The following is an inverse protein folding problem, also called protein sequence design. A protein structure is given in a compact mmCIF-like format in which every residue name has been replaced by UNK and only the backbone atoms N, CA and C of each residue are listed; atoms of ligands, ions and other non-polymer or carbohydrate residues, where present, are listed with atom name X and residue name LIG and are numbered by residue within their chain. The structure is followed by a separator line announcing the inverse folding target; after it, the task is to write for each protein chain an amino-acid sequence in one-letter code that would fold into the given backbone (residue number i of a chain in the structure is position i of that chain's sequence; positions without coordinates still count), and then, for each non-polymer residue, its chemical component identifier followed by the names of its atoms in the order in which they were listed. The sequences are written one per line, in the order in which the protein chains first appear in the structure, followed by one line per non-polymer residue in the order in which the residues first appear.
data_IF_055794340247
#
_entry.id   IF_055794340247
#
_cell.length_a   1.000
_cell.length_b   1.000
_cell.length_c   1.000
_cell.angle_alpha   90.00
_cell.angle_beta   90.00
_cell.angle_gamma   90.00
#
_symmetry.space_group_name_H-M   'P 1'
#
loop_
_entity.id
_entity.type
_entity.pdbx_description
1 polymer ?
#
# COMPACT_ATOMS: atom_id res chain seq x y z
N UNK A 1 -14.07 -4.81 3.68
CA UNK A 1 -12.37 -4.40 4.37
C UNK A 1 -11.31 -3.72 3.96
N UNK A 2 -11.16 -2.94 4.62
CA UNK A 2 -9.67 -1.73 4.16
C UNK A 2 -8.58 -2.12 4.69
N UNK A 3 -7.51 -2.44 4.49
CA UNK A 3 -6.22 -2.55 4.44
C UNK A 3 -5.26 -1.37 4.10
N UNK A 4 -5.15 -0.46 4.95
CA UNK A 4 -3.93 0.53 4.72
C UNK A 4 -2.79 0.88 5.10
N UNK A 5 -2.92 0.03 6.17
CA UNK A 5 -0.85 0.05 7.02
C UNK A 5 -0.27 -0.10 5.86
N UNK A 6 1.31 1.09 6.21
CA UNK A 6 2.50 0.67 5.29
C UNK A 6 3.79 1.79 5.69
N UNK A 7 4.73 0.68 5.65
CA UNK A 7 5.60 1.64 6.52
C UNK A 7 6.73 1.85 5.05
N UNK A 8 7.23 3.08 5.36
CA UNK A 8 8.74 3.36 4.04
C UNK A 8 10.36 3.21 5.15
N UNK A 9 10.29 3.45 4.73
CA UNK A 9 12.01 3.41 5.34
C UNK A 9 12.52 5.15 5.14
N UNK A 10 13.36 5.28 5.94
CA UNK A 10 13.90 6.89 5.75
C UNK A 10 15.61 7.00 4.79
N UNK A 11 15.68 6.04 4.35
CA UNK A 11 16.73 6.00 3.52
C UNK A 11 16.88 6.16 1.85
N UNK A 12 17.36 6.76 1.46
CA UNK A 12 17.46 6.82 0.10
C UNK A 12 16.62 5.35 -0.76
N UNK A 13 17.14 4.60 -0.46
CA UNK A 13 17.26 3.26 -0.34
C UNK A 13 17.38 2.44 -2.17
N UNK A 14 18.64 3.16 -2.60
CA UNK A 14 18.24 3.14 -4.22
C UNK A 14 19.06 1.47 -4.57
N UNK A 15 19.00 1.19 -5.66
CA UNK A 15 19.00 -0.24 -6.02
C UNK A 15 20.44 -0.37 -5.39
N UNK A 16 21.42 -0.11 -5.20
CA UNK A 16 22.95 -0.40 -4.58
C UNK A 16 22.98 -0.11 -3.03
N UNK A 17 21.79 0.71 -2.11
CA UNK A 17 22.03 1.12 -0.63
C UNK A 17 21.03 -0.24 -0.27
N UNK A 18 20.57 -1.24 -0.88
CA UNK A 18 19.58 -1.61 -0.36
C UNK A 18 19.96 -2.65 0.81
N UNK A 19 19.69 -2.20 1.75
CA UNK A 19 19.95 -3.24 3.00
C UNK A 19 18.27 -4.21 3.47
N UNK A 20 19.05 -5.26 3.08
CA UNK A 20 17.91 -7.24 2.54
C UNK A 20 17.41 -6.80 4.45
N UNK A 21 17.67 -6.75 5.95
CA UNK A 21 17.28 -6.43 6.71
C UNK A 21 16.16 -5.54 6.98
N UNK A 22 16.03 -4.15 6.15
CA UNK A 22 15.27 -3.23 6.48
C UNK A 22 14.01 -3.75 5.00
N UNK A 23 14.63 -4.20 4.22
CA UNK A 23 13.97 -4.50 3.04
C UNK A 23 12.65 -5.73 3.32
N UNK A 24 13.40 -6.74 4.57
CA UNK A 24 12.44 -7.82 5.35
C UNK A 24 11.59 -7.37 6.10
N UNK A 25 11.72 -6.56 7.17
CA UNK A 25 11.09 -5.37 7.67
C UNK A 25 9.54 -5.23 7.23
N UNK A 26 10.08 -4.19 5.66
CA UNK A 26 9.10 -3.54 5.40
C UNK A 26 8.07 -4.58 4.51
N UNK A 27 8.51 -5.79 3.90
CA UNK A 27 7.48 -6.60 3.03
C UNK A 27 7.01 -7.55 4.35
N UNK A 28 7.30 -7.42 5.25
CA UNK A 28 6.13 -8.65 6.69
C UNK A 28 5.17 -7.61 7.01
N UNK A 29 5.41 -6.37 7.33
CA UNK A 29 4.04 -5.18 7.14
C UNK A 29 3.38 -4.84 5.79
N UNK A 30 4.38 -4.35 5.05
CA UNK A 30 2.98 -3.99 4.09
C UNK A 30 2.95 -5.14 2.96
N UNK A 31 3.54 -6.21 2.72
CA UNK A 31 2.83 -7.45 2.22
C UNK A 31 2.48 -8.80 2.58
N UNK A 32 3.00 -9.43 3.65
CA UNK A 32 2.19 -10.36 4.74
C UNK A 32 1.27 -10.20 5.81
N UNK A 33 1.60 -8.43 5.75
CA UNK A 33 0.17 -8.10 6.65
C UNK A 33 -0.99 -7.60 5.67
N UNK A 34 -0.65 -7.43 4.54
CA UNK A 34 -2.30 -7.48 3.51
C UNK A 34 -2.35 -8.53 3.15
N UNK A 35 -1.72 -9.15 2.60
CA UNK A 35 -2.02 -10.69 2.70
C UNK A 35 -2.64 -11.61 3.40
N UNK A 36 -2.64 -11.16 4.85
CA UNK A 36 -3.02 -11.66 5.73
C UNK A 36 -4.46 -11.18 6.14
N UNK A 37 -4.62 -9.70 6.02
CA UNK A 37 -5.95 -9.27 5.90
C UNK A 37 -6.93 -9.98 4.79
N UNK A 38 -6.66 -9.66 3.71
CA UNK A 38 -7.21 -10.66 2.32
C UNK A 38 -7.59 -11.76 2.36
N UNK A 39 -6.56 -12.86 2.82
CA UNK A 39 -7.01 -13.95 3.06
C UNK A 39 -8.02 -14.43 3.86
N UNK A 40 -8.02 -13.34 5.43
CA UNK A 40 -9.13 -13.92 6.60
C UNK A 40 -10.13 -12.81 5.80
N UNK A 41 -10.53 -11.95 5.48
CA UNK A 41 -11.47 -10.86 4.44
C UNK A 41 -12.26 -12.08 3.87
N UNK A 42 -11.37 -12.78 3.04
CA UNK A 42 -12.02 -13.85 1.86
C UNK A 42 -12.68 -14.91 2.52
N UNK A 43 -11.63 -15.46 3.15
CA UNK A 43 -12.73 -16.88 3.93
C UNK A 43 -13.61 -16.42 4.38
N UNK A 44 -13.82 -15.67 5.58
CA UNK A 44 -14.86 -14.96 5.99
C UNK A 44 -16.12 -14.56 5.35
N UNK A 45 -15.97 -14.28 4.49
CA UNK A 45 -16.90 -13.46 3.46
C UNK A 45 -17.88 -14.52 2.21
N UNK A 46 -16.68 -15.79 2.35
CA UNK A 46 -17.14 -16.90 1.45
C UNK A 46 -17.63 -17.93 2.38
N UNK A 47 -16.98 -18.02 3.39
CA UNK A 47 -18.07 -19.09 4.64
C UNK A 47 -19.36 -18.48 4.86
N UNK A 48 -19.41 -16.92 5.26
CA UNK A 48 -20.63 -16.21 5.24
C UNK A 48 -21.89 -16.32 4.67
N UNK A 49 -20.74 -16.73 3.10
CA UNK A 49 -21.31 -16.77 1.68
C UNK A 49 -22.48 -15.84 1.79
N UNK A 50 -21.47 -14.51 2.44
CA UNK A 50 -22.44 -12.94 1.71
C UNK A 50 -21.44 -12.24 0.63
N UNK A 51 -22.15 -11.79 -0.27
CA UNK A 51 -21.48 -10.96 -1.08
C UNK A 51 -20.54 -9.42 -0.34
N UNK A 52 -19.75 -8.94 -1.05
CA UNK A 52 -18.84 -7.92 -0.15
C UNK A 52 -17.77 -7.69 -1.43
N UNK A 53 -17.04 -6.09 -0.77
CA UNK A 53 -15.90 -5.54 -0.95
C UNK A 53 -14.76 -5.83 -0.28
N UNK A 54 -13.37 -6.17 -0.97
CA UNK A 54 -12.25 -5.74 -0.01
C UNK A 54 -11.61 -4.73 -0.76
N UNK A 55 -11.39 -3.74 -0.11
CA UNK A 55 -10.49 -2.15 -0.92
C UNK A 55 -8.72 -2.57 0.15
N UNK A 56 -7.60 -2.22 -1.07
CA UNK A 56 -6.33 -2.10 -0.65
C UNK A 56 -5.86 -0.84 -0.81
N UNK A 57 -4.61 -0.06 0.13
CA UNK A 57 -4.67 1.06 -0.40
C UNK A 57 -3.39 0.76 -0.76
N UNK A 58 -2.90 1.30 -2.26
CA UNK A 58 -2.36 1.48 -3.38
C UNK A 58 -1.08 2.76 -3.33
N UNK A 59 -0.62 2.61 -4.42
CA UNK A 59 0.51 4.10 -4.39
C UNK A 59 0.77 3.64 -5.93
N UNK A 60 0.68 5.49 -6.89
CA UNK A 60 1.65 5.60 -7.59
C UNK A 60 2.67 4.47 -7.50
N UNK A 61 4.06 4.53 -6.79
CA UNK A 61 4.74 3.52 -6.95
C UNK A 61 4.61 1.85 -6.58
N UNK A 62 3.25 1.07 -6.96
CA UNK A 62 3.15 0.17 -7.56
C UNK A 62 2.34 -0.01 -9.09
N UNK A 63 2.46 0.80 -9.62
CA UNK A 63 2.05 0.91 -11.01
C UNK A 63 3.53 1.45 -11.93
N UNK A 64 4.22 2.31 -11.47
CA UNK A 64 5.09 2.89 -11.75
C UNK A 64 6.59 2.65 -11.31
N UNK A 65 7.73 2.79 -11.77
CA UNK A 65 9.16 2.53 -10.57
C UNK A 65 9.41 3.91 -10.57
N UNK A 66 10.71 4.28 -9.83
CA UNK A 66 11.14 5.73 -8.93
C UNK A 66 12.71 5.74 -8.74
N UNK A 67 12.87 6.94 -8.72
CA UNK A 67 14.60 7.13 -8.38
C UNK A 67 14.85 6.74 -7.16
N UNK A 68 13.76 6.17 -5.98
CA UNK A 68 14.40 5.93 -5.01
C UNK A 68 13.39 5.64 -3.94
N UNK A 69 13.15 4.87 -3.15
CA UNK A 69 12.10 3.91 -2.16
C UNK A 69 11.86 2.67 -2.81
N UNK A 70 13.00 2.05 -3.17
CA UNK A 70 13.06 1.12 -4.03
C UNK A 70 12.10 -0.71 -3.19
N UNK A 71 12.60 -0.54 -2.28
CA UNK A 71 11.82 -1.25 -1.07
C UNK A 71 10.30 -1.04 -1.06
N UNK A 72 9.77 0.32 -0.93
CA UNK A 72 8.77 0.86 -1.09
C UNK A 72 7.71 0.39 -2.17
N UNK A 73 8.38 0.99 -2.96
CA UNK A 73 7.91 0.52 -4.63
C UNK A 73 7.71 -0.93 -4.53
N UNK A 74 8.88 -2.12 -4.59
CA UNK A 74 8.50 -3.26 -4.57
C UNK A 74 7.58 -3.47 -4.05
N UNK A 75 7.45 -3.26 -2.60
CA UNK A 75 6.22 -3.87 -2.01
C UNK A 75 4.50 -3.35 -2.42
N UNK A 76 5.06 -2.31 -3.11
CA UNK A 76 3.20 -1.68 -3.62
C UNK A 76 2.99 -2.47 -5.09
N UNK A 77 3.70 -2.96 -5.62
CA UNK A 77 4.07 -4.00 -6.19
C UNK A 77 3.58 -5.07 -6.52
N UNK A 78 4.24 -5.77 -5.20
CA UNK A 78 3.82 -6.93 -4.89
C UNK A 78 2.63 -6.84 -4.11
N UNK A 79 1.84 -5.60 -3.50
CA UNK A 79 0.06 -6.08 -3.37
C UNK A 79 -0.91 -5.85 -4.24
N UNK A 80 -0.27 -4.78 -5.21
CA UNK A 80 -1.19 -5.04 -6.43
C UNK A 80 -1.62 -6.24 -7.82
N UNK A 81 -0.13 -7.57 -7.35
CA UNK A 81 0.17 -8.56 -7.84
C UNK A 81 -0.94 -9.64 -6.83
N UNK A 82 -1.18 -9.36 -5.49
CA UNK A 82 -1.86 -9.08 -4.62
C UNK A 82 -3.31 -9.27 -5.26
N UNK A 83 -3.71 -8.51 -5.30
CA UNK A 83 -4.86 -7.93 -5.49
C UNK A 83 -5.14 -7.96 -7.22
N UNK A 84 -4.63 -8.57 -7.81
CA UNK A 84 -5.37 -8.87 -8.69
C UNK A 84 -5.60 -10.17 -8.88
N UNK A 85 -4.31 -11.36 -8.28
CA UNK A 85 -4.76 -12.70 -7.70
C UNK A 85 -5.87 -12.90 -7.10
N UNK A 86 -6.43 -12.09 -5.44
CA UNK A 86 -7.53 -12.42 -5.33
C UNK A 86 -8.82 -12.05 -5.98
N UNK A 87 -9.05 -10.49 -6.65
CA UNK A 87 -9.79 -10.00 -7.66
C UNK A 87 -10.09 -11.30 -8.46
N UNK A 88 -9.14 -12.35 -9.12
CA UNK A 88 -9.79 -13.55 -10.20
C UNK A 88 -10.70 -13.95 -9.25
N UNK A 89 -9.43 -14.89 -8.12
CA UNK A 89 -10.07 -15.68 -6.84
C UNK A 89 -11.64 -15.86 -6.46
N UNK A 90 -11.52 -14.52 -5.84
CA UNK A 90 -12.93 -14.30 -5.43
C UNK A 90 -14.01 -13.76 -6.26
N UNK A 91 -14.11 -13.54 -7.60
CA UNK A 91 -15.05 -13.22 -8.50
C UNK A 91 -16.26 -14.19 -8.42
N UNK A 92 -16.34 -15.31 -8.49
CA UNK A 92 -16.96 -16.32 -8.53
C UNK A 92 -17.54 -16.59 -6.92
N UNK A 93 -17.58 -15.86 -6.03
CA UNK A 93 -17.74 -15.84 -4.75
C UNK A 93 -18.64 -14.31 -5.05
N UNK A 94 -18.75 -13.76 -5.53
CA UNK A 94 -19.14 -12.22 -5.90
C UNK A 94 -18.62 -10.93 -5.38
N UNK A 95 -17.51 -11.68 -5.06
CA UNK A 95 -16.32 -10.55 -4.17
C UNK A 95 -15.53 -9.45 -4.49
N UNK A 96 -16.07 -8.14 -5.02
CA UNK A 96 -14.99 -7.48 -5.55
C UNK A 96 -13.76 -7.01 -4.68
N UNK A 97 -12.87 -7.18 -5.47
CA UNK A 97 -11.09 -6.45 -5.11
C UNK A 97 -10.90 -5.53 -5.38
N UNK A 98 -11.23 -3.84 -4.92
CA UNK A 98 -10.24 -2.85 -5.20
C UNK A 98 -9.22 -2.31 -4.93
N UNK A 99 -8.43 -1.52 -5.67
CA UNK A 99 -7.30 -0.89 -5.75
C UNK A 99 -7.25 1.00 -5.46
N UNK A 100 -7.41 1.28 -4.33
CA UNK A 100 -7.49 2.52 -4.30
C UNK A 100 -5.74 3.25 -3.97
N UNK A 101 -5.34 4.09 -5.61
CA UNK A 101 -3.83 4.33 -5.23
C UNK A 101 -4.10 6.16 -4.47
N UNK A 102 -3.79 5.94 -3.74
CA UNK A 102 -3.85 7.85 -3.51
C UNK A 102 -2.13 8.55 -3.85
N UNK A 103 -2.32 9.47 -4.69
CA UNK A 103 -0.99 10.16 -5.27
C UNK A 103 -1.64 11.59 -4.64
N UNK A 104 -0.56 11.98 -4.56
CA UNK A 104 -0.05 13.45 -3.68
C UNK A 104 -0.94 13.35 -2.67
N UNK A 105 -1.65 12.52 -1.62
CA UNK A 105 -1.81 13.28 -0.39
C UNK A 105 -0.59 13.19 0.48
N UNK A 106 -0.55 14.35 1.30
CA UNK A 106 0.05 14.92 2.42
C UNK A 106 -0.15 13.76 3.15
N UNK A 107 0.37 12.60 3.51
CA UNK A 107 0.41 12.02 4.84
C UNK A 107 1.27 11.86 5.63
N UNK A 108 1.78 11.30 6.86
CA UNK A 108 3.27 10.89 7.82
C UNK A 108 3.61 10.61 6.49
N UNK A 109 3.44 9.37 5.95
CA UNK A 109 4.42 8.59 4.81
C UNK A 109 4.78 9.35 3.72
N UNK A 110 3.78 9.91 3.12
CA UNK A 110 4.48 10.83 2.01
C UNK A 110 5.63 11.94 2.19
N UNK A 111 5.40 12.79 3.18
CA UNK A 111 5.94 13.77 4.12
C UNK A 111 7.28 13.65 4.16
N UNK A 112 7.26 12.13 4.78
CA UNK A 112 8.59 11.17 5.28
C UNK A 112 9.73 11.45 3.98
N UNK A 113 9.04 10.80 2.92
CA UNK A 113 9.56 10.02 1.53
C UNK A 113 9.33 11.67 0.91
N UNK A 114 8.80 13.15 1.00
CA UNK A 114 9.45 13.89 0.56
C UNK A 114 10.60 14.66 1.26
N UNK A 115 10.77 14.32 2.12
CA UNK A 115 12.13 15.00 2.85
C UNK A 115 11.04 16.41 3.82
N UNK A 116 9.79 16.23 3.73
CA UNK A 116 9.10 17.67 4.09
C UNK A 116 9.27 17.01 6.06
N UNK A 117 9.65 18.27 6.48
CA UNK A 117 9.32 18.11 8.13
C UNK A 117 7.59 18.21 8.06
N UNK A 118 7.76 17.90 9.74
CA UNK A 118 5.95 18.00 9.81
C UNK A 118 5.31 19.16 10.53
N UNK A 119 5.87 20.66 9.71
CA UNK A 119 5.17 21.66 9.58
C UNK A 119 4.85 21.73 8.20
N UNK A 120 5.94 21.74 7.33
CA UNK A 120 5.93 21.46 5.91
C UNK A 120 4.58 20.75 5.30
N UNK A 121 4.41 19.46 5.47
CA UNK A 121 3.83 18.41 5.54
C UNK A 121 1.87 18.89 5.86
N UNK A 122 2.09 19.84 7.15
CA UNK A 122 0.94 20.46 7.63
C UNK A 122 0.55 21.54 6.62
N UNK A 123 1.08 22.36 6.09
CA UNK A 123 0.84 23.69 5.50
C UNK A 123 0.11 22.72 3.94
N UNK A 124 1.02 22.00 3.34
CA UNK A 124 1.02 21.34 1.74
C UNK A 124 -0.56 20.76 1.67
N UNK A 125 -1.02 19.76 3.14
CA UNK A 125 -1.99 19.53 3.41
C UNK A 125 -3.44 20.83 3.78
N UNK A 126 -2.91 21.85 4.37
CA UNK A 126 -3.85 22.85 4.22
C UNK A 126 -4.51 23.45 2.92
N UNK A 127 -3.26 23.63 2.35
CA UNK A 127 -3.09 24.77 0.83
C UNK A 127 -3.78 23.77 -0.08
N UNK A 128 -3.95 22.08 -0.05
CA UNK A 128 -4.77 21.28 -0.62
C UNK A 128 -6.39 21.11 -0.64
N UNK A 129 -6.73 21.53 0.78
CA UNK A 129 -8.51 21.77 0.86
C UNK A 129 -8.57 23.31 0.73
N UNK A 130 -8.25 23.96 0.69
CA UNK A 130 -8.59 25.68 0.38
C UNK A 130 -8.38 25.87 -0.92
N UNK A 131 -8.18 25.01 -1.84
CA UNK A 131 -8.15 25.38 -3.03
C UNK A 131 -9.13 24.55 -3.71
#
# INVERSE_FOLDING_TARGET
MFSNAAISSLSKHTVAELHMSQLGRLFTVNVCGMAACVKHAARATVEGRVRGSIACTGSVGGSRGGPIATDYIMSKHAVLGLMRSASMQLAEHGISVNWVSPNGLSTPLTCKLGGMNEEEAREDCRNWWEG
#
